data_IF_823618207348
#
_entry.id   IF_823618207348
#
_cell.length_a   1.000
_cell.length_b   1.000
_cell.length_c   1.000
_cell.angle_alpha   90.00
_cell.angle_beta   90.00
_cell.angle_gamma   90.00
#
_symmetry.space_group_name_H-M   'P 1'
#
loop_
_entity.id
_entity.type
_entity.pdbx_description
1 polymer ?
#
# COMPACT_ATOMS: atom_id res chain seq x y z
N UNK A 1 18.05 -1.69 6.03
CA UNK A 1 18.13 -0.98 5.20
C UNK A 1 18.32 0.54 5.33
N UNK A 2 19.46 1.22 4.58
CA UNK A 2 19.35 2.67 5.03
C UNK A 2 18.71 3.09 4.19
N UNK A 3 18.15 4.76 4.80
CA UNK A 3 17.56 5.61 4.39
C UNK A 3 17.92 7.01 4.45
N UNK A 4 17.25 8.54 3.69
CA UNK A 4 17.96 9.76 4.71
C UNK A 4 17.13 10.63 4.48
N UNK A 5 17.95 11.80 5.72
CA UNK A 5 16.88 12.60 6.11
C UNK A 5 17.36 13.87 5.61
N UNK A 6 16.85 15.13 5.23
CA UNK A 6 17.08 15.64 4.27
C UNK A 6 16.59 16.93 4.84
N UNK A 7 17.46 18.32 4.55
CA UNK A 7 17.29 19.28 5.40
C UNK A 7 17.18 20.21 3.60
N UNK A 8 16.52 21.82 4.70
CA UNK A 8 16.13 22.65 3.83
C UNK A 8 18.26 22.91 2.90
N UNK A 9 18.48 23.42 2.07
CA UNK A 9 19.38 23.67 0.90
C UNK A 9 19.92 22.08 0.50
N UNK A 10 19.39 20.77 0.76
CA UNK A 10 19.43 19.59 -0.02
C UNK A 10 20.49 18.83 0.46
N UNK A 11 21.11 19.21 1.95
CA UNK A 11 21.78 18.23 2.77
C UNK A 11 21.50 17.27 3.05
N UNK A 12 21.47 15.99 3.40
CA UNK A 12 21.51 14.77 3.76
C UNK A 12 21.81 13.44 4.69
N UNK A 13 21.27 13.50 6.06
CA UNK A 13 22.25 12.92 7.16
C UNK A 13 21.39 10.76 6.44
N UNK A 14 22.40 9.74 6.60
CA UNK A 14 22.36 8.58 6.48
C UNK A 14 21.63 8.50 7.86
N UNK A 15 20.41 7.83 7.98
CA UNK A 15 19.64 6.99 8.70
C UNK A 15 19.44 5.72 8.82
N UNK A 16 20.42 4.55 9.37
CA UNK A 16 20.13 3.21 9.31
C UNK A 16 18.71 2.67 10.10
N UNK A 17 18.45 2.33 9.30
CA UNK A 17 16.93 1.62 9.63
C UNK A 17 17.22 -0.05 9.26
N UNK A 18 16.12 -0.61 9.38
CA UNK A 18 15.72 -1.53 9.49
C UNK A 18 14.09 -2.30 8.91
N UNK A 19 13.52 -3.46 8.05
CA UNK A 19 12.80 -3.62 7.54
C UNK A 19 12.32 -5.05 8.46
N UNK A 20 10.56 -4.96 8.61
CA UNK A 20 10.28 -6.11 9.02
C UNK A 20 9.26 -6.59 7.84
N UNK A 21 8.90 -7.53 8.33
CA UNK A 21 7.71 -8.22 7.43
C UNK A 21 6.34 -8.24 8.21
N UNK A 22 5.53 -8.18 7.37
CA UNK A 22 4.11 -8.34 8.09
C UNK A 22 3.86 -9.67 9.11
N UNK A 23 2.71 -9.61 10.05
CA UNK A 23 2.94 -10.76 10.65
C UNK A 23 1.65 -11.57 9.91
N UNK A 24 0.81 -10.82 8.82
CA UNK A 24 0.16 -12.02 7.99
C UNK A 24 0.53 -13.17 7.63
N UNK A 25 2.41 -12.71 7.08
CA UNK A 25 3.60 -14.18 6.28
C UNK A 25 3.83 -14.64 7.47
N UNK A 26 3.83 -14.39 8.52
CA UNK A 26 4.78 -15.45 9.54
C UNK A 26 4.08 -16.54 9.83
N UNK A 27 5.00 -17.44 10.33
CA UNK A 27 4.47 -18.72 10.53
C UNK A 27 3.77 -18.33 11.99
N UNK A 28 2.22 -19.07 12.52
CA UNK A 28 1.79 -18.88 13.58
C UNK A 28 1.54 -20.05 14.12
N UNK A 29 2.01 -20.60 15.14
CA UNK A 29 1.73 -21.48 15.69
C UNK A 29 1.58 -21.67 17.67
N UNK A 30 1.42 -22.63 17.89
CA UNK A 30 1.29 -23.04 19.23
C UNK A 30 2.11 -22.42 20.35
N UNK A 31 2.05 -21.72 21.03
CA UNK A 31 3.47 -21.02 22.27
C UNK A 31 3.97 -22.46 22.67
N UNK A 32 3.79 -23.17 22.96
CA UNK A 32 4.78 -24.07 23.60
C UNK A 32 5.11 -25.11 22.58
N UNK A 33 5.20 -25.28 21.35
CA UNK A 33 5.39 -26.33 20.26
C UNK A 33 5.21 -25.61 18.92
N UNK A 34 5.00 -26.78 17.68
CA UNK A 34 5.09 -26.43 16.08
C UNK A 34 3.87 -26.54 15.77
N UNK A 35 2.78 -27.02 16.63
CA UNK A 35 1.29 -26.77 16.12
C UNK A 35 0.89 -26.15 15.33
N UNK A 36 0.60 -25.93 14.24
CA UNK A 36 0.03 -24.62 13.32
C UNK A 36 -1.19 -24.36 14.23
N UNK A 37 -1.02 -22.84 14.73
CA UNK A 37 -2.20 -22.49 14.73
C UNK A 37 -3.41 -22.04 12.76
N UNK A 38 -2.11 -21.84 12.90
CA UNK A 38 -3.38 -21.28 11.13
C UNK A 38 -2.54 -21.71 10.17
N UNK A 39 -2.96 -22.74 9.45
CA UNK A 39 -2.29 -23.50 8.05
C UNK A 39 -3.28 -23.31 6.97
N UNK A 40 -2.66 -22.98 5.63
CA UNK A 40 -3.33 -22.80 4.69
C UNK A 40 -4.64 -21.73 4.63
N UNK A 41 -5.43 -22.27 4.56
CA UNK A 41 -6.22 -20.64 5.17
C UNK A 41 -7.55 -21.36 5.97
N UNK A 42 -6.98 -21.91 6.90
CA UNK A 42 -8.07 -22.28 8.02
C UNK A 42 -7.29 -22.12 9.39
N UNK A 43 -8.11 -22.21 10.56
CA UNK A 43 -7.36 -21.74 12.15
C UNK A 43 -7.55 -23.11 12.46
N UNK A 44 -6.90 -23.54 13.13
CA UNK A 44 -6.62 -24.86 14.53
C UNK A 44 -7.85 -24.85 15.18
N UNK A 45 -8.88 -24.83 15.13
CA UNK A 45 -9.99 -24.83 16.06
C UNK A 45 -9.76 -25.52 17.28
N UNK A 46 -9.38 -26.33 17.18
CA UNK A 46 -8.74 -27.21 19.01
C UNK A 46 -7.83 -26.33 19.56
N UNK A 47 -6.96 -25.28 18.91
CA UNK A 47 -6.07 -24.42 19.61
C UNK A 47 -7.14 -23.04 19.96
N UNK A 48 -7.62 -22.54 18.60
CA UNK A 48 -8.23 -21.10 18.64
C UNK A 48 -9.88 -21.68 18.65
N UNK A 49 -10.14 -22.08 19.94
CA UNK A 49 -11.82 -21.72 20.18
C UNK A 49 -12.34 -20.53 20.32
N UNK A 50 -11.63 -19.62 20.40
CA UNK A 50 -11.79 -18.22 20.07
C UNK A 50 -11.45 -17.00 20.07
N UNK A 51 -11.28 -16.39 19.86
CA UNK A 51 -10.44 -15.10 19.67
C UNK A 51 -9.35 -14.84 20.34
N UNK A 52 -9.73 -14.40 21.69
CA UNK A 52 -8.36 -14.25 22.72
C UNK A 52 -8.02 -15.51 22.78
N UNK A 53 -8.47 -16.83 23.36
CA UNK A 53 -7.52 -18.10 23.51
C UNK A 53 -6.98 -18.23 22.78
N UNK A 54 -7.15 -17.98 21.44
CA UNK A 54 -6.52 -18.23 20.24
C UNK A 54 -5.35 -17.40 20.40
N UNK A 55 -5.66 -15.62 20.18
CA UNK A 55 -4.04 -15.28 20.53
C UNK A 55 -3.35 -15.48 21.93
N UNK A 56 -3.76 -16.19 22.91
CA UNK A 56 -3.09 -16.46 24.22
C UNK A 56 -2.46 -17.29 24.27
N UNK A 57 -2.62 -18.61 23.08
CA UNK A 57 -1.98 -19.55 22.79
C UNK A 57 -1.20 -19.98 21.07
N UNK A 58 -1.28 -18.63 20.90
CA UNK A 58 -0.28 -18.65 19.80
C UNK A 58 0.46 -17.47 19.85
N UNK A 59 1.85 -17.68 18.64
CA UNK A 59 2.84 -17.19 18.79
C UNK A 59 3.00 -16.77 17.18
N UNK A 60 3.68 -15.38 17.25
CA UNK A 60 4.35 -14.95 15.69
C UNK A 60 5.87 -15.27 15.62
N UNK A 61 6.17 -16.08 14.58
CA UNK A 61 7.69 -16.82 14.55
C UNK A 61 8.71 -15.48 14.00
N UNK A 62 9.90 -15.94 14.14
CA UNK A 62 10.72 -15.15 13.25
C UNK A 62 10.71 -15.68 11.59
N UNK A 63 11.32 -14.85 10.60
CA UNK A 63 11.21 -14.98 9.43
C UNK A 63 12.67 -14.76 8.93
N UNK A 64 12.78 -16.22 7.81
CA UNK A 64 14.08 -16.83 6.80
C UNK A 64 13.13 -15.42 6.08
N UNK A 65 13.85 -14.06 6.09
CA UNK A 65 13.53 -12.91 4.82
C UNK A 65 13.58 -13.26 3.53
N UNK A 66 15.36 -13.88 3.26
CA UNK A 66 15.61 -14.72 1.52
C UNK A 66 15.23 -15.51 1.17
N UNK A 67 15.15 -16.96 2.57
CA UNK A 67 14.79 -18.26 1.79
C UNK A 67 13.32 -18.48 1.94
N UNK A 68 12.25 -17.68 2.56
CA UNK A 68 11.25 -18.31 2.48
C UNK A 68 10.31 -16.91 1.83
N UNK A 69 11.00 -15.80 1.95
CA UNK A 69 9.67 -14.52 1.15
C UNK A 69 10.34 -14.18 0.55
N UNK A 70 11.59 -14.16 -0.16
CA UNK A 70 12.34 -13.60 -1.79
C UNK A 70 13.02 -12.11 -1.15
N UNK A 71 12.90 -11.40 0.02
CA UNK A 71 13.12 -10.03 0.52
C UNK A 71 14.63 -10.44 0.82
N UNK A 72 14.87 -9.36 0.13
CA UNK A 72 16.39 -8.85 0.33
C UNK A 72 16.83 -7.39 0.65
N UNK A 73 18.14 -6.79 0.99
CA UNK A 73 18.51 -5.35 1.20
C UNK A 73 19.95 -5.45 0.84
N UNK A 74 20.54 -4.28 0.45
CA UNK A 74 22.08 -4.25 0.23
C UNK A 74 22.11 -2.71 0.68
N UNK A 75 22.28 -2.11 1.11
CA UNK A 75 22.68 -0.20 1.45
C UNK A 75 21.27 -0.14 2.07
N UNK A 76 20.89 0.95 0.90
CA UNK A 76 19.69 1.57 0.69
C UNK A 76 18.66 0.73 -0.38
N UNK A 77 18.62 0.02 -0.54
CA UNK A 77 17.70 -0.78 -1.36
C UNK A 77 17.30 -2.28 -0.67
N UNK A 78 15.90 -1.97 -0.80
CA UNK A 78 14.74 -3.55 -1.03
C UNK A 78 14.73 -3.99 -1.90
N UNK A 79 14.68 -5.38 -2.01
CA UNK A 79 14.41 -6.05 -3.26
C UNK A 79 13.43 -7.24 -2.78
N UNK A 80 12.18 -6.88 -3.39
CA UNK A 80 10.77 -7.97 -2.71
C UNK A 80 10.98 -8.81 -4.62
N UNK A 81 10.93 -10.29 -3.90
CA UNK A 81 10.65 -10.97 -5.00
C UNK A 81 8.72 -11.72 -4.79
N UNK A 82 8.01 -11.78 -6.29
CA UNK A 82 6.87 -11.79 -6.15
C UNK A 82 6.48 -13.66 -5.59
N UNK A 83 7.43 -15.02 -6.17
CA UNK A 83 7.11 -16.22 -5.49
C UNK A 83 8.17 -16.52 -5.20
N UNK A 84 8.11 -17.06 -4.34
CA UNK A 84 9.41 -18.08 -3.29
C UNK A 84 9.29 -19.37 -2.91
N UNK A 85 9.77 -20.36 -3.88
CA UNK A 85 9.50 -21.21 -3.72
C UNK A 85 10.47 -22.12 -2.75
N UNK A 86 10.46 -22.26 -1.31
CA UNK A 86 10.75 -23.10 -0.44
C UNK A 86 10.63 -24.89 -0.62
N UNK A 87 11.55 -25.51 0.06
CA UNK A 87 11.54 -26.82 0.07
C UNK A 87 10.16 -27.32 0.52
N UNK A 88 9.46 -26.66 1.16
CA UNK A 88 7.64 -26.62 2.23
C UNK A 88 7.07 -26.18 1.82
N UNK A 89 6.56 -25.24 1.40
CA UNK A 89 6.20 -24.46 1.15
C UNK A 89 6.26 -23.26 -0.19
N UNK A 90 5.33 -22.32 -0.88
CA UNK A 90 5.93 -21.32 -1.55
C UNK A 90 5.09 -20.15 -1.26
N UNK A 91 5.67 -18.96 -0.74
CA UNK A 91 5.18 -17.95 -0.72
C UNK A 91 5.02 -16.98 -1.71
N UNK A 92 3.73 -15.93 -1.92
CA UNK A 92 3.36 -15.15 -2.88
C UNK A 92 3.48 -13.83 -2.26
N UNK A 93 4.05 -12.57 -3.11
CA UNK A 93 4.11 -11.20 -2.57
C UNK A 93 4.68 -11.24 -0.93
N UNK A 94 5.17 -10.04 -0.76
CA UNK A 94 5.32 -9.55 0.72
C UNK A 94 4.60 -8.23 1.00
N UNK A 95 4.50 -7.65 2.32
CA UNK A 95 4.72 -6.32 2.84
C UNK A 95 5.27 -6.20 4.04
N UNK A 96 6.22 -5.24 3.78
CA UNK A 96 7.02 -4.75 4.58
C UNK A 96 6.95 -3.23 5.25
N UNK A 97 7.44 -3.11 6.26
CA UNK A 97 7.45 -1.94 7.17
C UNK A 97 9.00 -1.51 7.16
N UNK A 98 9.15 -0.10 7.55
CA UNK A 98 10.38 0.79 7.90
C UNK A 98 10.76 0.60 9.29
N UNK A 99 11.79 0.14 9.53
CA UNK A 99 12.22 0.64 11.70
C UNK A 99 12.85 1.29 11.54
N UNK A 100 12.19 2.37 12.76
CA UNK A 100 13.48 2.95 13.67
C UNK A 100 14.08 2.59 15.03
N UNK A 101 13.85 1.52 14.95
CA UNK A 101 14.54 0.60 15.75
C UNK A 101 13.83 -0.95 15.83
N UNK A 102 14.55 -1.78 16.82
CA UNK A 102 14.20 -3.07 16.50
C UNK A 102 12.64 -3.40 17.12
N UNK A 103 11.52 -2.34 17.64
CA UNK A 103 10.66 -2.54 18.67
C UNK A 103 9.77 -1.76 17.87
N UNK A 104 10.42 -0.64 17.18
CA UNK A 104 9.37 0.64 16.63
C UNK A 104 9.23 0.99 15.13
N UNK A 105 8.30 1.15 14.52
CA UNK A 105 8.40 1.74 13.37
C UNK A 105 9.07 2.83 13.23
N UNK A 106 9.56 3.14 12.15
CA UNK A 106 10.31 4.57 11.21
C UNK A 106 8.62 5.38 11.13
N UNK A 107 8.32 6.16 12.02
CA UNK A 107 7.33 7.21 12.03
C UNK A 107 7.75 8.59 10.74
N UNK A 108 6.73 9.04 10.10
CA UNK A 108 6.86 10.10 9.13
C UNK A 108 5.66 11.22 9.40
N UNK A 109 5.67 11.94 9.45
CA UNK A 109 4.96 13.16 9.53
C UNK A 109 4.97 14.02 7.87
N UNK A 110 4.13 13.90 6.82
CA UNK A 110 4.19 14.00 5.77
C UNK A 110 3.48 15.52 5.72
N UNK A 111 2.70 16.22 5.89
CA UNK A 111 2.80 17.25 5.49
C UNK A 111 3.57 18.51 6.13
N UNK A 112 3.95 19.07 4.82
CA UNK A 112 4.44 20.59 4.18
C UNK A 112 5.90 19.54 4.27
N UNK A 113 6.45 18.71 4.09
CA UNK A 113 7.50 17.38 4.00
C UNK A 113 7.43 17.00 2.14
N UNK A 114 8.26 16.37 1.79
CA UNK A 114 8.83 15.79 0.58
C UNK A 114 9.62 14.57 0.76
N UNK A 115 8.58 13.33 0.01
CA UNK A 115 8.69 12.16 0.25
C UNK A 115 9.64 11.72 -1.26
N UNK A 116 10.46 10.97 -1.07
CA UNK A 116 11.00 10.41 -2.59
C UNK A 116 12.52 9.45 -2.23
N UNK A 117 11.68 8.54 -3.18
CA UNK A 117 12.81 7.27 -3.51
C UNK A 117 13.46 7.32 -5.27
N UNK A 118 13.87 6.19 -5.12
CA UNK A 118 14.22 5.54 -6.29
C UNK A 118 13.22 3.92 -6.72
N UNK A 119 12.72 3.75 -7.84
CA UNK A 119 12.18 2.69 -8.00
C UNK A 119 12.43 1.80 -9.24
N UNK A 120 12.78 1.15 -9.09
CA UNK A 120 12.67 -0.45 -10.41
C UNK A 120 11.70 -1.05 -10.45
N UNK A 121 10.55 -0.69 -11.53
CA UNK A 121 9.36 -1.56 -11.76
C UNK A 121 9.43 -2.56 -13.20
N UNK A 122 10.95 -2.48 -13.51
CA UNK A 122 11.37 -2.49 -14.77
C UNK A 122 10.52 -4.62 -15.01
N UNK A 123 10.27 -5.56 -14.23
CA UNK A 123 10.38 -6.62 -13.83
C UNK A 123 8.65 -7.12 -13.34
N UNK A 124 8.11 -5.79 -13.24
CA UNK A 124 6.80 -6.01 -12.83
C UNK A 124 5.79 -5.61 -14.27
N UNK A 125 4.70 -6.85 -14.74
CA UNK A 125 4.14 -7.15 -15.57
C UNK A 125 3.03 -6.53 -15.31
N UNK A 126 1.40 -6.60 -16.26
CA UNK A 126 0.38 -6.46 -15.93
C UNK A 126 0.13 -7.58 -14.26
N UNK A 127 -1.13 -7.02 -13.79
CA UNK A 127 -1.61 -7.93 -13.10
C UNK A 127 -1.08 -7.93 -11.52
N UNK A 128 0.57 -6.99 -11.39
CA UNK A 128 1.06 -6.82 -10.21
C UNK A 128 0.95 -5.59 -9.75
N UNK A 129 1.38 -5.28 -8.61
CA UNK A 129 1.47 -4.37 -7.76
C UNK A 129 2.67 -4.07 -6.70
N UNK A 130 3.61 -3.08 -7.27
CA UNK A 130 4.82 -2.77 -6.71
C UNK A 130 3.97 -1.68 -5.72
N UNK A 131 3.73 -1.60 -4.30
CA UNK A 131 3.53 -0.85 -3.96
C UNK A 131 4.13 0.00 -2.72
N UNK A 132 4.45 1.29 -2.65
CA UNK A 132 4.77 1.86 -1.09
C UNK A 132 4.00 3.55 -1.29
N UNK A 133 3.79 3.01 0.10
CA UNK A 133 2.41 3.58 0.16
C UNK A 133 2.59 4.26 2.44
N UNK A 134 1.85 4.88 2.92
CA UNK A 134 1.59 5.21 3.89
C UNK A 134 0.74 5.08 4.70
N UNK A 135 0.37 4.12 6.14
CA UNK A 135 -0.51 4.34 6.66
C UNK A 135 -0.39 4.57 8.46
N UNK A 136 -1.76 5.30 9.16
CA UNK A 136 -1.82 5.74 10.44
C UNK A 136 -1.93 4.35 11.61
N UNK A 137 -0.12 3.70 10.97
CA UNK A 137 -0.55 2.50 12.11
C UNK A 137 0.06 3.46 13.63
N UNK A 138 -0.25 2.24 14.52
CA UNK A 138 0.60 2.74 15.97
C UNK A 138 2.19 2.62 15.89
N UNK A 139 3.00 3.61 16.06
CA UNK A 139 4.57 2.88 16.11
C UNK A 139 4.92 1.59 17.03
N UNK A 140 4.45 1.30 18.06
CA UNK A 140 4.34 -0.12 18.50
C UNK A 140 3.72 -1.38 18.45
N UNK A 141 3.18 -1.31 16.87
CA UNK A 141 2.03 -1.74 16.41
C UNK A 141 0.99 -2.15 17.24
N UNK A 142 0.75 -1.41 18.16
CA UNK A 142 -0.29 -1.77 19.14
C UNK A 142 -0.29 -2.27 20.47
N UNK A 143 1.26 -2.31 20.70
CA UNK A 143 1.31 -2.94 21.90
C UNK A 143 0.79 -2.30 22.92
N UNK A 144 0.97 -0.94 23.19
CA UNK A 144 0.37 0.02 24.25
C UNK A 144 -0.42 0.02 24.00
N UNK A 145 -1.62 0.22 23.14
CA UNK A 145 -3.36 -0.01 22.99
C UNK A 145 -3.93 -1.75 23.45
N UNK A 146 -3.06 -2.48 23.29
CA UNK A 146 -3.58 -3.72 23.30
C UNK A 146 -2.71 -4.49 24.06
N UNK A 147 -2.80 -4.85 25.24
CA UNK A 147 -1.90 -5.56 26.19
C UNK A 147 -1.65 -7.00 26.05
N UNK A 148 -2.65 -8.18 25.02
CA UNK A 148 -2.54 -9.32 25.11
C UNK A 148 -1.65 -9.47 23.08
N UNK A 149 -1.62 -8.45 22.72
CA UNK A 149 0.16 -8.04 21.92
C UNK A 149 1.26 -7.74 22.68
N UNK A 150 1.61 -9.26 22.32
CA UNK A 150 3.18 -9.52 22.63
C UNK A 150 3.96 -8.92 21.66
N UNK A 151 3.73 -9.36 20.82
CA UNK A 151 4.31 -9.15 19.55
C UNK A 151 5.46 -7.89 19.03
N UNK A 152 4.43 -6.88 18.79
CA UNK A 152 4.73 -5.77 18.26
C UNK A 152 5.14 -5.47 16.76
N UNK A 153 5.65 -4.00 16.71
CA UNK A 153 6.30 -3.90 15.55
C UNK A 153 7.54 -4.71 15.11
N UNK A 154 8.34 -5.29 16.37
CA UNK A 154 9.26 -6.14 16.11
C UNK A 154 8.71 -7.57 14.81
N UNK A 155 7.78 -7.68 15.14
CA UNK A 155 6.88 -9.01 14.06
C UNK A 155 5.85 -8.14 13.29
N UNK A 156 5.79 -6.83 13.31
CA UNK A 156 5.06 -6.54 12.09
C UNK A 156 3.59 -6.59 12.46
N UNK A 157 3.14 -6.93 13.40
CA UNK A 157 1.88 -6.41 14.06
C UNK A 157 1.08 -5.08 14.05
N UNK A 158 -0.43 -4.76 13.62
CA UNK A 158 -1.21 -3.55 13.93
C UNK A 158 -1.48 -3.26 12.45
N UNK A 159 -1.16 -3.80 11.66
CA UNK A 159 -1.23 -3.19 10.14
C UNK A 159 -3.23 -2.76 10.26
N UNK A 160 -3.43 -1.66 9.33
CA UNK A 160 -4.70 -1.38 9.15
C UNK A 160 -4.12 -0.79 7.97
N UNK A 161 -5.42 -0.07 6.95
CA UNK A 161 -5.39 0.92 5.71
C UNK A 161 -6.77 0.96 5.10
N UNK A 162 -7.06 2.13 4.07
CA UNK A 162 -8.36 2.41 3.76
C UNK A 162 -9.61 1.54 3.59
N UNK A 163 -9.53 0.41 3.09
CA UNK A 163 -9.66 -1.12 2.69
C UNK A 163 -10.64 -1.67 3.71
N UNK A 164 -10.06 -1.22 5.23
CA UNK A 164 -10.41 -1.86 6.53
C UNK A 164 -10.42 -3.29 6.26
N UNK A 165 -8.93 -3.89 5.90
CA UNK A 165 -8.88 -5.51 5.79
C UNK A 165 -9.09 -6.32 6.61
N UNK A 166 -10.18 -7.23 6.51
CA UNK A 166 -10.73 -8.39 7.41
C UNK A 166 -9.84 -9.58 6.94
N UNK A 167 -8.74 -9.79 6.71
CA UNK A 167 -7.76 -10.68 6.15
C UNK A 167 -6.94 -10.63 7.40
N UNK A 168 -6.71 -10.07 8.05
CA UNK A 168 -5.33 -10.12 9.33
C UNK A 168 -5.76 -11.23 10.20
N UNK A 169 -4.99 -11.86 9.99
CA UNK A 169 -5.01 -12.89 11.84
C UNK A 169 -5.11 -12.38 13.06
N UNK A 170 -4.43 -11.28 13.05
CA UNK A 170 -4.47 -10.87 14.04
C UNK A 170 -5.25 -9.46 14.49
N UNK A 171 -5.57 -9.09 15.20
CA UNK A 171 -6.27 -7.33 15.23
C UNK A 171 -6.52 -7.02 16.82
N UNK A 172 -5.86 -6.05 16.91
CA UNK A 172 -6.49 -5.24 18.25
C UNK A 172 -5.75 -6.43 19.68
N UNK A 173 -4.95 -6.73 19.32
CA UNK A 173 -4.15 -8.31 20.12
C UNK A 173 -5.31 -9.57 20.46
N UNK A 174 -6.18 -9.77 18.94
CA UNK A 174 -6.86 -10.69 19.36
C UNK A 174 -6.71 -11.38 17.70
N UNK A 175 -6.95 -13.11 17.76
CA UNK A 175 -6.89 -13.54 16.87
C UNK A 175 -7.76 -13.07 15.74
N UNK A 176 -7.88 -13.23 14.67
CA UNK A 176 -9.80 -13.05 13.48
C UNK A 176 -10.29 -14.68 13.44
N UNK A 177 -9.89 -15.01 14.26
CA UNK A 177 -10.63 -16.67 14.06
C UNK A 177 -12.13 -17.04 14.21
N UNK A 178 -12.78 -15.54 14.61
CA UNK A 178 -14.34 -15.45 14.67
C UNK A 178 -14.92 -15.27 13.01
N UNK A 179 -15.94 -16.18 13.00
CA UNK A 179 -16.11 -16.42 11.65
C UNK A 179 -15.01 -16.70 10.27
N UNK A 180 -14.43 -17.09 10.60
CA UNK A 180 -13.39 -17.05 9.29
C UNK A 180 -13.86 -18.07 8.30
N UNK A 181 -14.15 -17.31 7.39
CA UNK A 181 -14.31 -17.75 5.93
C UNK A 181 -12.74 -17.87 5.11
N UNK A 182 -12.94 -19.34 4.55
CA UNK A 182 -11.81 -19.13 3.78
C UNK A 182 -11.54 -18.55 2.36
N UNK A 183 -10.77 -18.16 1.76
CA UNK A 183 -11.03 -17.28 0.29
C UNK A 183 -11.12 -18.67 -0.63
N UNK A 184 -11.83 -18.30 -1.85
CA UNK A 184 -12.49 -19.07 -2.95
C UNK A 184 -11.40 -19.25 -4.14
N UNK A 185 -10.28 -18.25 -3.87
CA UNK A 185 -9.20 -17.94 -5.05
C UNK A 185 -7.77 -17.79 -4.42
N UNK A 186 -7.80 -17.62 -3.19
CA UNK A 186 -6.51 -17.68 -2.32
C UNK A 186 -6.22 -18.61 -1.25
N UNK A 187 -5.13 -19.44 -1.49
CA UNK A 187 -5.22 -20.83 -1.03
C UNK A 187 -4.40 -20.21 0.49
N UNK A 188 -3.68 -19.42 1.21
CA UNK A 188 -3.19 -18.80 1.96
C UNK A 188 -4.14 -17.43 3.02
N UNK A 189 -5.17 -17.38 2.68
CA UNK A 189 -5.76 -16.37 2.79
C UNK A 189 -7.45 -16.53 3.09
N UNK A 190 -8.09 -15.64 3.63
CA UNK A 190 -9.85 -15.64 3.76
C UNK A 190 -9.87 -14.33 4.82
N UNK A 191 -11.47 -14.32 4.94
CA UNK A 191 -11.63 -13.06 6.01
C UNK A 191 -12.30 -13.67 7.14
N UNK A 192 -12.25 -13.22 8.36
CA UNK A 192 -12.69 -12.81 9.38
C UNK A 192 -14.00 -11.81 9.97
N UNK A 193 -14.66 -12.18 11.33
CA UNK A 193 -15.69 -11.12 11.44
C UNK A 193 -14.97 -9.34 11.56
N UNK A 194 -13.74 -9.13 12.35
CA UNK A 194 -13.17 -8.04 12.13
C UNK A 194 -12.35 -7.53 10.79
N UNK A 195 -11.98 -6.30 10.79
CA UNK A 195 -11.29 -5.74 10.06
C UNK A 195 -10.30 -4.48 10.36
N UNK A 196 -9.45 -4.15 10.18
CA UNK A 196 -8.59 -3.02 10.35
C UNK A 196 -8.19 -1.71 9.62
N UNK A 197 -9.49 -0.58 10.46
CA UNK A 197 -9.37 0.47 9.30
C UNK A 197 -8.35 1.78 9.88
N UNK A 198 -7.75 2.54 9.05
CA UNK A 198 -6.86 3.60 9.10
C UNK A 198 -6.28 4.23 7.79
N UNK A 199 -6.58 5.94 8.12
CA UNK A 199 -6.30 6.60 7.31
C UNK A 199 -4.58 6.50 5.80
N UNK A 200 -4.77 6.44 4.37
CA UNK A 200 -3.74 5.91 4.15
C UNK A 200 -3.24 6.55 2.75
N UNK A 201 -1.96 6.71 2.82
CA UNK A 201 -2.02 7.42 1.56
C UNK A 201 -0.54 6.60 0.54
N UNK A 202 -1.52 6.74 -0.32
CA UNK A 202 -0.81 5.54 -1.43
C UNK A 202 0.05 6.69 -2.69
N UNK A 203 1.85 6.54 -2.12
CA UNK A 203 2.61 7.79 -2.76
C UNK A 203 2.50 6.82 -4.34
N UNK A 204 2.58 5.20 -4.21
CA UNK A 204 3.20 4.70 -5.16
C UNK A 204 2.22 3.01 -5.54
N UNK A 205 1.56 3.18 -6.09
CA UNK A 205 0.77 1.30 -6.51
C UNK A 205 1.03 1.60 -8.27
N UNK A 206 1.87 0.88 -8.81
CA UNK A 206 2.81 0.81 -10.07
C UNK A 206 3.09 -0.59 -10.47
N UNK A 207 3.33 -0.95 -11.70
CA UNK A 207 4.06 -1.89 -12.45
C UNK A 207 4.56 -1.17 -13.63
N UNK A 208 5.06 -1.86 -14.65
CA UNK A 208 5.75 -1.19 -15.64
C UNK A 208 4.50 -0.41 -16.64
N UNK A 209 3.65 -0.69 -16.51
CA UNK A 209 2.64 -0.55 -17.26
C UNK A 209 1.96 0.90 -16.96
N UNK A 210 1.44 0.97 -15.79
CA UNK A 210 0.58 1.91 -15.10
C UNK A 210 1.39 2.13 -13.47
N UNK A 211 0.98 3.56 -13.29
CA UNK A 211 1.45 3.92 -12.03
C UNK A 211 -0.04 4.82 -11.40
N UNK A 212 -0.57 4.99 -10.01
CA UNK A 212 -1.26 5.64 -9.35
C UNK A 212 -0.47 6.59 -8.27
N UNK A 213 -0.91 7.68 -7.72
CA UNK A 213 -1.03 8.13 -6.71
C UNK A 213 -2.27 8.62 -6.28
N UNK A 214 -2.74 8.37 -5.04
CA UNK A 214 -4.05 7.98 -4.12
C UNK A 214 -3.90 8.59 -2.45
N UNK A 215 -4.54 9.50 -2.36
CA UNK A 215 -5.01 9.73 -0.95
C UNK A 215 -6.57 9.36 -0.48
N UNK A 216 -6.10 8.50 0.64
CA UNK A 216 -7.64 7.66 1.23
C UNK A 216 -7.92 8.47 2.33
N UNK A 217 -9.04 9.00 2.96
CA UNK A 217 -9.36 9.66 4.13
C UNK A 217 -10.49 8.61 4.35
N UNK A 218 -9.98 8.58 5.58
CA UNK A 218 -10.82 7.72 6.84
C UNK A 218 -11.62 8.93 7.99
N UNK A 219 -12.60 8.63 8.28
CA UNK A 219 -13.80 9.01 9.33
C UNK A 219 -13.01 9.53 10.67
N UNK A 220 -12.06 8.20 11.25
CA UNK A 220 -10.75 8.12 11.57
C UNK A 220 -9.81 7.43 11.35
N UNK A 221 -8.62 8.87 11.98
CA UNK A 221 -7.68 8.87 10.93
C UNK A 221 -6.83 7.49 11.33
N UNK A 222 -6.58 7.51 12.95
CA UNK A 222 -5.68 6.06 13.49
C UNK A 222 -6.06 4.85 13.50
N UNK A 223 -5.56 3.79 13.68
CA UNK A 223 -5.97 2.29 13.21
C UNK A 223 -7.42 2.34 14.30
N UNK A 224 -8.20 1.99 14.17
CA UNK A 224 -9.33 1.22 14.51
C UNK A 224 -9.87 -0.05 14.01
N UNK A 225 -10.79 -0.60 14.76
CA UNK A 225 -11.17 -2.05 14.14
C UNK A 225 -12.98 -1.69 13.96
N UNK A 226 -12.95 -2.48 13.03
CA UNK A 226 -14.77 -2.34 12.21
C UNK A 226 -14.88 -3.74 12.56
N UNK A 227 -16.41 -4.18 12.08
CA UNK A 227 -16.64 -5.54 12.24
C UNK A 227 -17.97 -5.69 10.82
N UNK A 228 -17.80 -6.76 10.37
CA UNK A 228 -18.57 -7.53 9.50
C UNK A 228 -18.37 -6.69 8.02
N UNK A 229 -19.73 -6.57 7.13
CA UNK A 229 -19.98 -5.50 5.69
C UNK A 229 -19.68 -4.07 6.39
N UNK A 230 -19.88 -3.67 7.45
CA UNK A 230 -20.11 -2.60 8.16
C UNK A 230 -18.24 -2.29 8.10
N UNK A 231 -17.44 -2.72 7.52
CA UNK A 231 -16.15 -2.43 7.44
C UNK A 231 -15.67 -1.78 6.36
N UNK A 232 -16.64 -2.00 5.28
CA UNK A 232 -16.78 -1.41 4.04
C UNK A 232 -15.59 -2.19 3.05
N UNK A 233 -14.88 -1.62 1.93
CA UNK A 233 -13.89 -2.08 1.41
C UNK A 233 -13.61 -2.93 0.48
N UNK A 234 -13.17 -3.30 0.36
CA UNK A 234 -13.20 -4.07 -1.08
C UNK A 234 -13.69 -5.39 -1.31
N UNK A 235 -13.96 -6.52 0.28
CA UNK A 235 -14.17 -7.10 0.40
C UNK A 235 -15.38 -7.92 1.37
N UNK A 236 -16.76 -6.67 0.82
CA UNK A 236 -17.89 -6.48 1.55
C UNK A 236 -19.06 -6.35 0.67
N UNK A 237 -20.17 -6.77 1.28
CA UNK A 237 -20.84 -6.30 0.41
C UNK A 237 -21.75 -4.84 0.44
N UNK A 238 -21.27 -3.82 0.38
CA UNK A 238 -21.17 -2.88 -0.01
C UNK A 238 -19.91 -1.84 0.78
N UNK A 239 -18.81 -1.52 -0.42
CA UNK A 239 -17.76 -1.42 -0.32
C UNK A 239 -17.67 0.51 0.25
N UNK A 240 -18.67 1.24 0.08
CA UNK A 240 -18.66 2.14 0.68
C UNK A 240 -19.62 2.50 1.87
N UNK A 241 -19.68 1.05 2.50
CA UNK A 241 -20.58 1.00 3.67
C UNK A 241 -19.90 1.93 5.26
N UNK A 242 -18.46 1.19 5.03
CA UNK A 242 -17.28 1.91 6.55
C UNK A 242 -16.90 3.48 5.94
N UNK A 243 -16.10 3.31 7.28
CA UNK A 243 -15.72 5.16 7.54
C UNK A 243 -14.56 5.21 6.89
N UNK A 244 -14.00 4.57 5.78
CA UNK A 244 -12.48 4.58 4.89
C UNK A 244 -12.94 5.12 3.63
N UNK A 245 -12.59 5.97 2.86
CA UNK A 245 -13.01 6.19 1.28
C UNK A 245 -11.76 4.72 0.46
N UNK A 246 -12.89 3.85 -0.05
CA UNK A 246 -12.02 2.52 -0.72
C UNK A 246 -11.26 3.01 -1.95
N UNK A 247 -11.74 4.21 -2.90
CA UNK A 247 -11.65 4.83 -4.19
C UNK A 247 -10.56 5.44 -4.21
N UNK A 248 -10.49 6.78 -3.14
CA UNK A 248 -9.67 7.89 -2.67
C UNK A 248 -9.84 8.29 -3.75
N UNK A 249 -8.64 9.75 -4.44
CA UNK A 249 -8.63 10.43 -5.27
C UNK A 249 -7.52 10.14 -6.01
N UNK A 250 -7.68 9.50 -7.17
CA UNK A 250 -6.47 8.62 -7.93
C UNK A 250 -5.53 9.93 -8.90
N UNK A 251 -4.15 9.80 -8.86
CA UNK A 251 -3.66 10.24 -10.52
C UNK A 251 -2.90 9.02 -11.09
N UNK A 252 -3.25 8.73 -12.15
CA UNK A 252 -2.90 8.03 -12.82
C UNK A 252 -2.87 8.39 -13.92
N UNK A 253 -1.65 8.63 -14.77
CA UNK A 253 -1.13 9.41 -15.96
C UNK A 253 -2.20 9.10 -17.00
N UNK A 254 -2.35 7.62 -17.30
CA UNK A 254 -3.18 6.81 -18.75
C UNK A 254 -4.36 7.16 -18.69
N UNK A 255 -4.88 6.83 -16.54
CA UNK A 255 -6.66 7.67 -16.65
C UNK A 255 -6.78 8.90 -16.43
N UNK A 256 -6.05 9.51 -16.67
CA UNK A 256 -6.02 11.22 -16.84
C UNK A 256 -5.73 11.63 -18.35
N UNK A 257 -5.67 10.62 -19.25
CA UNK A 257 -5.89 10.99 -20.89
C UNK A 257 -4.70 10.84 -21.16
N UNK A 258 -3.35 10.99 -20.55
CA UNK A 258 -2.16 11.08 -21.29
C UNK A 258 -1.48 9.65 -20.65
N UNK A 259 -1.60 9.17 -22.20
CA UNK A 259 -0.85 7.51 -22.68
C UNK A 259 0.43 7.12 -22.87
N UNK A 260 1.17 8.36 -23.43
CA UNK A 260 2.30 8.27 -23.50
C UNK A 260 3.16 8.48 -22.27
N UNK A 261 2.99 8.82 -20.99
CA UNK A 261 3.77 9.25 -20.20
C UNK A 261 4.50 8.35 -19.32
N UNK A 262 3.97 7.12 -18.93
CA UNK A 262 4.43 6.40 -18.46
C UNK A 262 3.96 4.88 -18.73
N UNK A 263 5.22 4.11 -19.30
CA UNK A 263 5.39 2.93 -19.46
C UNK A 263 6.62 2.05 -20.18
N UNK A 264 6.85 1.55 -20.89
CA UNK A 264 7.89 1.01 -21.07
C UNK A 264 8.25 1.84 -22.49
N UNK A 265 9.87 2.72 -22.16
CA UNK A 265 9.96 3.32 -23.35
C UNK A 265 9.07 4.83 -23.68
N UNK A 266 8.50 5.09 -22.36
CA UNK A 266 7.62 6.40 -22.42
C UNK A 266 8.58 7.56 -22.11
N UNK A 267 7.86 8.57 -21.65
CA UNK A 267 8.13 9.59 -21.34
C UNK A 267 9.38 9.63 -19.53
N UNK A 268 8.45 8.34 -18.58
CA UNK A 268 8.96 7.88 -17.71
C UNK A 268 9.03 6.88 -18.31
N UNK A 269 10.45 6.32 -18.80
CA UNK A 269 10.69 4.58 -19.36
C UNK A 269 10.54 3.69 -17.97
N UNK A 270 9.66 2.75 -17.76
CA UNK A 270 9.40 1.60 -16.85
C UNK A 270 10.78 0.43 -17.30
N UNK A 271 11.20 0.76 -18.59
CA UNK A 271 12.16 -0.19 -18.20
C UNK A 271 13.87 -0.23 -17.40
N UNK A 272 13.93 0.94 -17.02
CA UNK A 272 14.58 1.49 -16.26
C UNK A 272 14.26 1.89 -14.80
N UNK A 273 15.07 2.16 -13.91
CA UNK A 273 15.09 2.51 -12.67
C UNK A 273 15.26 4.64 -13.03
N UNK A 274 13.53 4.71 -11.80
CA UNK A 274 13.85 6.18 -11.63
C UNK A 274 13.20 6.43 -10.40
N UNK A 275 13.67 7.84 -10.35
CA UNK A 275 13.38 9.22 -9.03
C UNK A 275 11.94 9.16 -8.99
N UNK A 276 11.01 8.70 -7.72
CA UNK A 276 9.91 9.34 -7.42
C UNK A 276 9.71 9.93 -6.34
N UNK A 277 9.35 11.54 -6.49
CA UNK A 277 8.79 12.70 -5.91
C UNK A 277 7.29 12.92 -5.51
N UNK A 278 7.70 13.29 -4.05
CA UNK A 278 6.14 13.19 -3.71
C UNK A 278 5.93 14.85 -2.56
N UNK A 279 5.44 15.33 -2.78
CA UNK A 279 5.45 16.50 -1.81
C UNK A 279 3.93 17.05 -1.33
N UNK A 280 3.88 17.75 -0.21
CA UNK A 280 2.56 17.34 0.44
C UNK A 280 2.23 19.19 0.99
N UNK A 281 1.78 19.64 -0.03
CA UNK A 281 1.79 21.24 0.35
C UNK A 281 0.59 22.21 1.26
N UNK A 282 0.85 22.74 1.98
CA UNK A 282 -0.10 23.41 2.74
C UNK A 282 -0.31 24.62 2.23
N UNK A 283 -1.69 24.24 2.36
CA UNK A 283 -2.49 25.82 2.38
C UNK A 283 -1.60 27.20 3.48
N UNK A 284 -2.49 28.53 3.12
CA UNK A 284 -2.15 29.59 3.92
C UNK A 284 -3.08 29.39 5.29
N UNK A 285 -4.29 28.56 5.48
CA UNK A 285 -4.79 27.66 6.69
C UNK A 285 -3.44 26.52 7.61
N UNK A 286 -2.58 26.40 6.37
CA UNK A 286 -1.89 25.05 7.59
C UNK A 286 -2.18 23.99 6.94
N UNK A 287 -3.37 23.86 6.34
CA UNK A 287 -3.88 22.50 6.61
C UNK A 287 -3.17 22.27 4.79
N UNK A 288 -3.86 20.49 4.69
CA UNK A 288 -2.75 20.37 3.19
C UNK A 288 -3.66 20.63 1.57
N UNK A 289 -3.18 21.53 0.89
CA UNK A 289 -4.01 22.12 0.13
C UNK A 289 -3.24 21.44 -1.85
N UNK A 290 -2.12 20.84 -1.52
CA UNK A 290 -2.07 19.91 -2.85
C UNK A 290 -0.99 19.11 -2.73
N UNK A 291 -1.31 18.10 -2.78
CA UNK A 291 -0.16 16.65 -3.52
C UNK A 291 0.77 17.09 -4.53
N UNK A 292 1.68 17.36 -4.68
CA UNK A 292 2.42 17.46 -6.31
C UNK A 292 3.32 16.19 -6.81
N UNK A 293 3.45 15.79 -7.81
CA UNK A 293 4.47 14.51 -8.41
C UNK A 293 5.08 15.54 -9.18
N UNK A 294 6.74 14.68 -8.87
CA UNK A 294 7.77 14.65 -9.67
C UNK A 294 8.61 13.50 -10.36
N UNK A 295 8.79 12.58 -11.53
CA UNK A 295 10.00 12.20 -11.66
C UNK A 295 11.24 12.61 -12.29
N UNK A 296 12.60 11.95 -11.53
CA UNK A 296 13.84 11.99 -12.29
C UNK A 296 14.45 10.93 -13.14
N UNK A 297 14.64 11.22 -14.01
CA UNK A 297 14.98 9.74 -14.89
C UNK A 297 16.65 10.19 -15.98
N UNK A 298 17.83 9.51 -16.29
CA UNK A 298 18.24 10.27 -16.59
C UNK A 298 18.78 11.67 -16.49
N UNK A 299 18.60 11.82 -14.74
CA UNK A 299 19.43 13.20 -14.71
C UNK A 299 18.47 14.41 -14.98
N UNK A 300 16.76 14.15 -15.60
CA UNK A 300 16.00 14.98 -15.86
C UNK A 300 15.39 15.10 -15.15
N UNK A 301 14.46 16.51 -14.51
CA UNK A 301 13.30 16.79 -13.77
C UNK A 301 12.47 16.41 -14.90
N UNK A 302 11.25 15.58 -14.55
CA UNK A 302 9.94 15.55 -15.84
C UNK A 302 8.55 15.49 -14.23
N UNK A 303 8.14 16.70 -14.61
CA UNK A 303 6.63 17.28 -13.95
C UNK A 303 5.67 15.78 -14.57
N UNK A 304 4.91 15.71 -13.52
CA UNK A 304 3.61 14.80 -13.49
C UNK A 304 2.85 15.54 -14.78
N UNK A 305 2.68 14.62 -15.73
CA UNK A 305 0.96 14.90 -16.64
C UNK A 305 0.27 16.11 -16.62
N UNK A 306 0.15 16.21 -17.12
CA UNK A 306 -1.47 17.59 -17.37
C UNK A 306 -2.30 16.57 -17.82
N UNK A 307 -3.56 16.24 -16.93
CA UNK A 307 -4.57 15.85 -17.24
C UNK A 307 -5.13 16.37 -18.82
N UNK A 308 -5.43 15.62 -19.41
CA UNK A 308 -6.28 16.03 -20.84
C UNK A 308 -7.91 15.58 -21.04
N UNK A 309 -8.34 15.23 -19.29
CA UNK A 309 -9.80 15.14 -19.07
C UNK A 309 -10.37 16.35 -19.45
N UNK A 310 -11.99 16.30 -20.05
CA UNK A 310 -12.34 17.83 -20.69
C UNK A 310 -13.47 18.20 -18.79
N UNK A 311 -12.69 19.48 -18.21
CA UNK A 311 -12.92 19.99 -17.43
C UNK A 311 -11.84 19.49 -16.19
N UNK A 312 -11.32 18.59 -16.02
CA UNK A 312 -10.57 18.48 -15.10
C UNK A 312 -9.03 18.40 -15.47
N UNK A 313 -8.98 19.58 -15.96
CA UNK A 313 -7.26 19.97 -15.87
C UNK A 313 -6.33 19.93 -14.82
N UNK A 314 -5.49 19.98 -14.82
CA UNK A 314 -4.06 20.18 -13.93
C UNK A 314 -2.79 18.88 -13.46
N UNK A 315 -2.05 18.87 -13.47
CA UNK A 315 -0.80 17.97 -13.11
C UNK A 315 -0.68 17.57 -11.62
N UNK A 316 -1.68 17.95 -10.96
CA UNK A 316 -1.57 17.83 -8.71
C UNK A 316 -2.50 17.40 -8.66
N UNK A 317 -3.09 17.00 -7.39
CA UNK A 317 -4.13 16.44 -6.55
C UNK A 317 -4.44 17.48 -5.67
N UNK A 318 -5.43 17.74 -5.89
CA UNK A 318 -6.07 19.10 -5.47
C UNK A 318 -7.56 19.03 -4.70
N UNK A 319 -8.35 19.81 -3.87
CA UNK A 319 -9.62 19.38 -3.76
C UNK A 319 -10.46 19.75 -5.46
N UNK A 320 -10.38 20.69 -5.85
CA UNK A 320 -11.22 21.07 -6.77
C UNK A 320 -10.64 20.13 -8.21
N UNK A 321 -9.52 19.45 -8.24
CA UNK A 321 -8.83 18.48 -9.05
C UNK A 321 -9.78 17.48 -8.87
N UNK A 322 -10.10 16.66 -7.60
CA UNK A 322 -10.95 15.81 -6.99
C UNK A 322 -12.49 15.60 -7.24
N UNK A 323 -12.79 16.78 -7.10
CA UNK A 323 -14.74 16.85 -7.59
C UNK A 323 -14.81 17.12 -8.94
N UNK A 324 -13.88 17.59 -9.77
CA UNK A 324 -14.27 17.57 -10.96
C UNK A 324 -14.00 16.22 -11.62
N UNK A 325 -12.90 15.74 -11.65
CA UNK A 325 -12.27 14.05 -11.45
C UNK A 325 -13.37 13.27 -11.32
N UNK A 326 -14.15 13.76 -10.42
CA UNK A 326 -15.24 12.03 -10.07
C UNK A 326 -16.53 12.56 -10.68
N UNK A 327 -16.85 13.43 -11.24
CA UNK A 327 -18.16 14.24 -11.57
C UNK A 327 -17.76 13.37 -13.36
N UNK A 328 -16.32 13.85 -13.66
CA UNK A 328 -15.87 13.51 -15.10
C UNK A 328 -15.46 11.86 -15.51
N UNK A 329 -15.72 11.61 -14.66
CA UNK A 329 -15.15 9.84 -14.56
C UNK A 329 -16.96 9.02 -14.01
N UNK A 330 -17.94 9.76 -13.62
CA UNK A 330 -19.38 9.36 -12.85
C UNK A 330 -19.26 8.61 -11.83
N UNK A 331 -17.80 8.74 -11.01
CA UNK A 331 -17.65 7.84 -10.22
C UNK A 331 -18.11 8.71 -8.70
N UNK A 332 -18.25 7.76 -7.55
CA UNK A 332 -19.36 8.30 -6.10
C UNK A 332 -18.28 9.28 -5.65
N UNK A 333 -18.67 10.22 -5.01
CA UNK A 333 -17.52 11.15 -4.79
C UNK A 333 -17.21 10.70 -3.13
N UNK A 334 -16.94 9.83 -3.26
CA UNK A 334 -16.65 9.08 -0.98
C UNK A 334 -15.93 9.53 -0.92
N UNK A 335 -14.73 10.22 -1.42
CA UNK A 335 -13.12 11.37 -1.05
C UNK A 335 -13.76 12.36 -0.36
N UNK A 336 -15.17 13.04 -0.95
CA UNK A 336 -15.27 14.20 -0.24
C UNK A 336 -16.75 13.58 0.67
N UNK A 337 -17.37 12.74 1.13
CA UNK A 337 -18.32 11.98 1.85
C UNK A 337 -17.63 11.90 3.04
N UNK A 338 -16.20 11.50 2.94
CA UNK A 338 -15.58 11.02 3.98
C UNK A 338 -14.82 12.16 4.26
N UNK A 339 -14.99 13.44 4.40
CA UNK A 339 -14.59 14.68 4.57
C UNK A 339 -13.37 15.44 3.83
N UNK A 340 -12.61 14.54 2.75
CA UNK A 340 -12.05 14.87 1.09
C UNK A 340 -10.24 15.33 1.78
N UNK A 341 -9.97 16.66 1.96
CA UNK A 341 -8.50 17.39 1.91
C UNK A 341 -8.76 17.67 3.69
N UNK A 342 -9.94 18.24 4.12
CA UNK A 342 -9.68 18.81 5.19
C UNK A 342 -9.45 17.57 6.36
N UNK A 343 -10.27 16.36 6.10
CA UNK A 343 -10.10 15.11 6.75
C UNK A 343 -8.81 14.47 6.56
N UNK A 344 -8.13 14.59 4.94
CA UNK A 344 -6.62 13.53 4.80
C UNK A 344 -5.87 14.82 5.56
N UNK A 345 -6.06 16.13 5.39
CA UNK A 345 -4.96 16.90 5.83
C UNK A 345 -5.06 16.42 7.30
N UNK A 346 -5.61 15.83 8.39
CA UNK A 346 -5.52 15.23 9.49
C UNK A 346 -4.59 14.04 9.43
N UNK A 347 -4.69 13.17 8.41
CA UNK A 347 -3.96 11.97 8.38
C UNK A 347 -2.64 12.52 8.07
N UNK A 348 -2.32 12.86 6.88
CA UNK A 348 -0.68 13.54 6.69
C UNK A 348 -0.06 14.54 8.06
N UNK A 349 -0.78 15.04 8.71
CA UNK A 349 -0.84 15.62 10.22
C UNK A 349 0.05 14.62 11.53
N UNK A 350 -0.66 13.41 11.22
CA UNK A 350 -0.35 12.60 12.29
C UNK A 350 0.95 11.70 11.58
N UNK A 351 1.84 11.13 12.31
CA UNK A 351 2.72 10.27 12.41
C UNK A 351 2.24 8.65 11.34
N UNK A 352 2.58 8.26 10.29
CA UNK A 352 2.60 7.38 9.47
C UNK A 352 3.62 6.36 9.37
N UNK A 353 3.58 4.97 9.18
CA UNK A 353 4.27 4.14 8.98
C UNK A 353 4.38 4.20 7.48
N UNK A 354 5.51 3.87 7.46
CA UNK A 354 6.00 3.35 5.55
C UNK A 354 5.93 1.93 5.50
N UNK A 355 4.83 1.90 4.57
CA UNK A 355 4.47 0.37 3.74
C UNK A 355 5.37 0.11 2.52
N UNK A 356 6.21 -1.13 1.68
CA UNK A 356 6.62 -1.47 0.80
C UNK A 356 6.26 -3.32 0.76
N UNK A 357 4.95 -2.98 -0.42
CA UNK A 357 4.91 -4.24 -0.49
C UNK A 357 4.93 -5.03 -2.27
N UNK A 358 4.61 -6.06 -2.44
CA UNK A 358 4.56 -6.50 -3.60
C UNK A 358 3.56 -7.45 -3.67
N UNK A 359 2.69 -7.36 -4.50
CA UNK A 359 1.16 -8.17 -4.42
C UNK A 359 0.50 -8.27 -5.45
N UNK A 360 -0.15 -9.25 -5.76
CA UNK A 360 -1.32 -9.59 -6.68
C UNK A 360 -2.53 -9.35 -6.23
N UNK A 361 -3.89 -9.10 -7.22
CA UNK A 361 -4.92 -8.66 -6.56
C UNK A 361 -6.22 -10.13 -6.92
N UNK A 362 -6.52 -10.55 -5.71
CA UNK A 362 -7.41 -11.27 -5.68
C UNK A 362 -8.86 -11.31 -5.84
N UNK A 363 -9.45 -9.80 -5.79
CA UNK A 363 -11.08 -9.04 -5.83
C UNK A 363 -10.81 -8.56 -7.47
N UNK A 364 -10.02 -7.44 -8.20
CA UNK A 364 -10.22 -7.00 -9.19
C UNK A 364 -8.74 -7.41 -10.36
N UNK A 365 -7.94 -8.33 -10.10
CA UNK A 365 -7.10 -8.90 -11.53
C UNK A 365 -6.41 -7.42 -11.39
N UNK A 366 -6.06 -6.79 -10.34
CA UNK A 366 -5.78 -5.32 -10.79
C UNK A 366 -5.69 -4.30 -12.03
N UNK A 367 -7.32 -4.71 -12.44
CA UNK A 367 -7.16 -3.97 -13.56
C UNK A 367 -7.89 -2.79 -13.07
N UNK A 368 -8.27 -2.46 -11.87
CA UNK A 368 -8.43 -0.92 -11.97
C UNK A 368 -7.11 0.08 -11.45
N UNK A 369 -6.05 -0.50 -11.80
CA UNK A 369 -4.66 0.22 -11.77
C UNK A 369 -4.16 0.41 -13.66
N UNK A 370 -4.10 -0.94 -14.14
CA UNK A 370 -3.27 -1.05 -15.57
C UNK A 370 -4.17 -1.68 -16.57
N UNK A 371 -5.54 -1.58 -16.68
CA UNK A 371 -6.51 -2.18 -17.88
C UNK A 371 -7.64 -1.08 -18.04
N UNK A 372 -8.87 -1.69 -18.72
CA UNK A 372 -9.91 -0.53 -18.55
C UNK A 372 -10.78 -1.73 -16.98
N UNK A 373 -11.19 -0.60 -16.61
CA UNK A 373 -12.29 -0.91 -15.44
C UNK A 373 -13.39 -0.33 -15.08
N UNK A 374 -14.53 -1.01 -14.92
CA UNK A 374 -14.96 -2.45 -15.21
C UNK A 374 -14.88 -3.07 -16.30
N UNK A 375 -14.78 -4.26 -16.75
CA UNK A 375 -14.44 -5.14 -17.81
C UNK A 375 -15.07 -4.66 -18.89
N UNK A 376 -16.31 -3.98 -18.54
CA UNK A 376 -17.31 -4.45 -19.74
C UNK A 376 -17.49 -2.98 -20.48
N UNK A 377 -16.48 -1.56 -19.88
CA UNK A 377 -16.48 -0.32 -20.07
C UNK A 377 -16.11 -0.20 -21.50
N UNK A 378 -16.66 0.93 -21.84
CA UNK A 378 -15.71 1.73 -23.11
C UNK A 378 -14.81 2.33 -22.82
N UNK A 379 -12.98 1.74 -23.38
CA UNK A 379 -12.38 2.24 -23.01
C UNK A 379 -11.70 3.76 -23.30
N UNK A 380 -12.58 4.20 -24.36
CA UNK A 380 -12.94 5.64 -24.86
C UNK A 380 -13.63 6.23 -23.79
N UNK A 381 -14.17 5.98 -22.78
CA UNK A 381 -15.32 6.52 -21.71
C UNK A 381 -14.21 6.95 -20.72
N UNK A 382 -14.44 8.68 -20.44
CA UNK A 382 -13.50 9.15 -19.19
C UNK A 382 -13.28 8.78 -18.19
N UNK A 383 -11.90 8.25 -18.01
CA UNK A 383 -11.76 7.19 -16.63
C UNK A 383 -11.77 6.24 -16.29
N UNK A 384 -12.51 5.71 -17.67
CA UNK A 384 -12.21 3.61 -18.19
C UNK A 384 -11.18 3.20 -18.12
N UNK A 385 -10.43 3.70 -18.81
CA UNK A 385 -9.04 3.05 -19.21
C UNK A 385 -7.80 3.48 -18.37
N UNK A 386 -7.05 2.34 -17.56
CA UNK A 386 -6.10 2.84 -17.04
C UNK A 386 -4.77 2.68 -17.02
N UNK A 387 -4.50 1.73 -18.08
CA UNK A 387 -3.70 1.12 -18.59
C UNK A 387 -3.78 0.68 -19.86
N UNK A 388 -2.73 -0.20 -20.51
CA UNK A 388 -2.82 -1.22 -21.95
C UNK A 388 -2.51 -2.53 -21.16
N UNK A 389 -3.23 -2.89 -20.28
CA UNK A 389 -2.98 -4.31 -19.85
C UNK A 389 -4.45 -4.91 -20.50
N UNK A 390 -4.21 -6.31 -21.14
CA UNK A 390 -5.81 -6.80 -21.34
C UNK A 390 -6.92 -6.96 -20.66
N UNK A 391 -7.98 -6.69 -20.27
CA UNK A 391 -9.09 -7.20 -19.65
C UNK A 391 -8.94 -8.45 -18.76
N UNK A 392 -8.65 -9.49 -19.59
CA UNK A 392 -8.69 -10.51 -18.75
C UNK A 392 -6.91 -11.30 -18.31
N UNK A 393 -6.14 -10.12 -18.41
CA UNK A 393 -4.92 -10.39 -17.28
C UNK A 393 -5.19 -10.45 -15.69
N UNK A 394 -3.95 -10.35 -15.26
CA UNK A 394 -3.86 -10.20 -13.88
C UNK A 394 -4.61 -11.47 -12.78
N UNK A 395 -5.11 -12.25 -13.27
CA UNK A 395 -5.81 -13.75 -12.43
C UNK A 395 -4.59 -13.73 -11.68
N UNK A 396 -4.94 -13.98 -10.47
CA UNK A 396 -3.48 -14.58 -9.66
C UNK A 396 -2.83 -16.07 -10.04
N UNK A 397 -3.83 -16.94 -9.77
CA UNK A 397 -3.44 -18.23 -10.39
C UNK A 397 -1.86 -17.86 -11.65
N UNK A 398 -2.47 -17.14 -12.96
CA UNK A 398 -1.65 -16.67 -13.97
C UNK A 398 -0.78 -16.39 -14.05
N UNK A 399 -0.66 -15.26 -13.12
CA UNK A 399 0.33 -14.39 -13.02
C UNK A 399 1.44 -15.09 -11.99
N UNK A 400 1.29 -15.61 -11.03
CA UNK A 400 1.97 -16.52 -10.09
C UNK A 400 2.77 -17.29 -10.58
N UNK A 401 2.29 -18.41 -11.70
CA UNK A 401 2.70 -19.44 -12.56
C UNK A 401 4.00 -18.63 -13.54
N UNK A 402 2.98 -17.23 -14.29
CA UNK A 402 3.86 -17.16 -15.84
C UNK A 402 4.81 -15.53 -14.88
N UNK A 403 4.44 -14.83 -14.21
CA UNK A 403 5.23 -13.63 -13.58
C UNK A 403 6.33 -14.43 -12.13
N UNK A 404 6.53 -15.57 -11.82
CA UNK A 404 7.08 -15.99 -10.58
C UNK A 404 7.98 -15.82 -10.08
N UNK A 405 9.01 -14.97 -10.90
CA UNK A 405 9.79 -14.55 -11.22
C UNK A 405 10.54 -13.08 -10.90
N UNK A 406 9.67 -12.16 -11.10
CA UNK A 406 9.28 -10.81 -11.00
C UNK A 406 9.85 -10.18 -9.75
N UNK A 407 10.23 -9.17 -9.70
CA UNK A 407 10.51 -8.35 -8.40
C UNK A 407 10.22 -6.99 -8.85
N UNK A 408 10.22 -6.29 -7.41
CA UNK A 408 10.77 -4.66 -7.28
C UNK A 408 11.48 -4.47 -6.70
N UNK A 409 12.07 -2.81 -6.75
CA UNK A 409 13.12 -3.01 -5.90
C UNK A 409 12.85 -1.62 -5.58
N UNK A 410 12.45 -1.03 -4.44
CA UNK A 410 13.05 0.15 -3.95
C UNK A 410 14.07 0.40 -3.15
N UNK A 411 14.81 1.56 -3.56
CA UNK A 411 15.92 2.40 -2.93
C UNK A 411 15.78 4.06 -2.66
N UNK A 412 17.18 4.18 -2.13
CA UNK A 412 17.37 5.78 -1.73
C UNK A 412 16.32 6.51 -1.54
N UNK A 413 15.67 5.70 -0.60
CA UNK A 413 14.55 6.96 0.11
C UNK A 413 15.29 8.37 0.68
N UNK A 414 14.70 9.28 0.61
CA UNK A 414 15.07 10.73 1.13
C UNK A 414 13.68 11.61 1.57
N UNK A 415 13.50 11.74 2.61
CA UNK A 415 12.60 12.83 3.21
C UNK A 415 13.05 13.44 3.99
N UNK A 416 12.40 14.83 3.70
CA UNK A 416 12.83 16.23 4.43
C UNK A 416 11.85 17.41 3.79
N UNK A 417 12.23 18.78 4.24
CA UNK A 417 11.51 19.82 3.89
C UNK A 417 11.11 19.77 1.85
N UNK A 418 10.09 20.33 1.78
CA UNK A 418 9.97 20.52 0.30
C UNK A 418 11.42 21.48 -0.62
N UNK A 419 11.48 20.85 -1.75
CA UNK A 419 12.59 20.73 -2.40
C UNK A 419 14.01 20.27 -1.83
N UNK A 420 14.33 19.66 -0.76
CA UNK A 420 15.13 18.83 -0.36
C UNK A 420 16.05 17.57 -0.61
N UNK A 421 14.93 16.84 -1.16
CA UNK A 421 15.53 15.68 -1.99
C UNK A 421 15.46 15.21 -2.85
N UNK A 422 15.67 16.25 -4.09
CA UNK A 422 15.65 16.55 -5.47
C UNK A 422 16.09 17.96 -6.34
N UNK A 423 16.76 18.08 -6.32
CA UNK A 423 17.40 19.57 -7.47
C UNK A 423 15.62 19.86 -8.67
N UNK A 424 15.29 20.61 -7.99
CA UNK A 424 14.29 20.98 -8.57
C UNK A 424 14.34 21.98 -10.57
N UNK A 425 15.35 22.02 -9.83
CA UNK A 425 16.23 23.34 -11.03
C UNK A 425 17.48 23.64 -11.19
#
# INVERSE_FOLDING_TARGET
MSWQKCSSGGSCTTVQGEVVIDSNWRWVHDKNGYTNCYTGNEWNTTICSDAKSCAANCALDGADYSGTYGVTTSGNALTLKFVTKGSYSTNIGSRLYMMASSTKYQMFTLLGNEFTFDVDVSKLGCGLNGALYFVAMDEDGGMSKYSANKAGAKYGTGYCDAQCPRDLKFINGQANSAQWTPSSNDQNAGVGQYGSCCAEMDIWYANSISAAVTPHPCETVEQHQCEGDSCGGTYSGDRYGGDCDPDGCDFNAYRQGVKDFYGPSMTVDTTKKFTVVTQFIKGSDGELSEIKRFYVQDGKVIENANSTIPNNPGNSITPDFCKAQKVAFGDRDVFNEKGGFPQFSKAVQTPMVLVMSLWDDHYANMLWLDSTYPVDADPSEPGKARGTCDTSSGVPKDVEANQASNQVIYSNIKFGPIGSTFKQS
#
